data_IF_013051299706
#
_entry.id   IF_013051299706
#
_cell.length_a   1.000
_cell.length_b   1.000
_cell.length_c   1.000
_cell.angle_alpha   90.00
_cell.angle_beta   90.00
_cell.angle_gamma   90.00
#
_symmetry.space_group_name_H-M   'P 1'
#
loop_
_entity.id
_entity.type
_entity.pdbx_description
1 polymer ?
#
# COMPACT_ATOMS: atom_id res chain seq x y z
N UNK A 1 -2.01 -7.76 -19.16
CA UNK A 1 -2.51 -6.28 -18.21
C UNK A 1 -0.92 -5.75 -18.07
N UNK A 2 -0.54 -5.27 -19.29
CA UNK A 2 0.63 -4.18 -18.68
C UNK A 2 -0.21 -2.94 -18.90
N UNK A 3 -0.57 -2.17 -18.12
CA UNK A 3 -1.64 -1.01 -17.84
C UNK A 3 -2.12 -0.45 -17.09
N UNK A 4 -2.40 -0.58 -15.57
CA UNK A 4 -2.43 -0.49 -14.68
C UNK A 4 -1.64 -0.53 -13.26
N UNK A 5 -1.19 -0.02 -12.30
CA UNK A 5 -0.15 0.55 -11.71
C UNK A 5 -0.82 -0.38 -10.01
N UNK A 6 0.26 -0.04 -9.30
CA UNK A 6 0.07 -1.02 -7.66
C UNK A 6 -1.71 0.20 -7.37
N UNK A 7 -1.65 1.39 -7.19
CA UNK A 7 -2.51 1.99 -7.03
C UNK A 7 -3.57 2.55 -7.59
N UNK A 8 -4.23 1.71 -9.43
CA UNK A 8 -4.53 1.72 -9.92
C UNK A 8 -4.73 2.96 -11.30
N UNK A 9 -3.91 3.73 -10.69
CA UNK A 9 -3.24 4.87 -11.88
C UNK A 9 -3.00 3.58 -13.40
N UNK A 10 -3.41 4.22 -14.23
CA UNK A 10 -3.43 3.80 -16.08
C UNK A 10 -2.57 4.17 -16.28
N UNK A 11 -2.04 3.64 -16.78
CA UNK A 11 -0.26 3.74 -17.47
C UNK A 11 -0.65 4.26 -18.61
N UNK A 12 -1.37 3.78 -19.53
CA UNK A 12 -1.60 3.76 -21.38
C UNK A 12 -2.27 5.39 -21.11
N UNK A 13 -3.03 6.10 -20.15
CA UNK A 13 -3.48 7.57 -20.42
C UNK A 13 -2.28 8.54 -19.98
N UNK A 14 -1.60 7.72 -19.53
CA UNK A 14 -0.31 8.93 -18.71
C UNK A 14 0.65 9.60 -19.86
N UNK A 15 0.59 10.71 -19.82
CA UNK A 15 1.89 10.97 -20.61
C UNK A 15 2.90 11.11 -20.64
N UNK A 16 3.87 11.18 -19.47
CA UNK A 16 4.71 10.45 -18.68
C UNK A 16 5.34 9.59 -18.93
N UNK A 17 4.20 8.42 -19.03
CA UNK A 17 4.73 7.27 -19.99
C UNK A 17 4.78 7.10 -21.19
N UNK A 18 3.83 7.88 -22.08
CA UNK A 18 3.60 7.36 -23.52
C UNK A 18 5.48 8.82 -23.81
N UNK A 19 5.53 9.59 -23.32
CA UNK A 19 6.69 10.19 -23.83
C UNK A 19 8.35 9.47 -23.30
N UNK A 20 7.70 8.90 -22.10
CA UNK A 20 9.01 7.82 -21.95
C UNK A 20 9.25 6.39 -23.42
N UNK A 21 8.08 5.69 -23.31
CA UNK A 21 8.19 4.96 -24.24
C UNK A 21 8.03 5.24 -25.79
N UNK A 22 8.00 6.50 -26.04
CA UNK A 22 8.37 6.93 -27.40
C UNK A 22 10.14 7.89 -27.11
N UNK A 23 10.57 7.63 -26.51
CA UNK A 23 11.86 8.08 -26.23
C UNK A 23 11.87 9.79 -26.72
N UNK A 24 10.64 10.61 -26.30
CA UNK A 24 10.44 11.97 -26.75
C UNK A 24 10.73 12.51 -25.85
N UNK A 25 12.43 13.46 -25.75
CA UNK A 25 12.95 14.21 -24.43
C UNK A 25 11.99 15.16 -24.74
N UNK A 26 12.12 16.52 -25.20
CA UNK A 26 10.87 17.35 -25.92
C UNK A 26 9.71 17.57 -24.79
N UNK A 27 9.16 16.41 -24.99
CA UNK A 27 7.90 15.76 -24.28
C UNK A 27 7.79 16.00 -22.80
N UNK A 28 9.00 15.55 -22.67
CA UNK A 28 9.48 15.13 -21.11
C UNK A 28 9.67 16.65 -20.54
N UNK A 29 10.69 17.33 -21.28
CA UNK A 29 11.18 18.45 -20.53
C UNK A 29 9.35 19.72 -21.10
N UNK A 30 8.67 19.61 -21.51
CA UNK A 30 7.62 20.52 -21.31
C UNK A 30 6.58 19.97 -20.37
N UNK A 31 6.41 18.62 -20.29
CA UNK A 31 5.79 17.82 -18.84
C UNK A 31 6.46 18.59 -17.55
N UNK A 32 7.57 18.38 -17.19
CA UNK A 32 8.50 18.68 -16.47
C UNK A 32 7.86 20.20 -16.02
N UNK A 33 8.14 21.02 -16.63
CA UNK A 33 8.12 22.43 -16.24
C UNK A 33 6.35 22.64 -15.89
N UNK A 34 5.25 21.70 -16.27
CA UNK A 34 3.99 21.78 -16.55
C UNK A 34 3.80 21.20 -15.01
N UNK A 35 4.33 20.08 -14.83
CA UNK A 35 4.05 19.47 -13.55
C UNK A 35 5.00 20.20 -12.56
N UNK A 36 5.75 20.74 -12.86
CA UNK A 36 6.51 21.46 -11.59
C UNK A 36 5.18 22.41 -11.43
N UNK A 37 5.41 23.55 -12.20
CA UNK A 37 3.94 24.62 -11.80
C UNK A 37 2.75 24.44 -11.38
N UNK A 38 2.16 23.21 -11.75
CA UNK A 38 1.13 22.74 -11.16
C UNK A 38 0.81 22.21 -9.60
N UNK A 39 2.31 21.43 -9.84
CA UNK A 39 2.36 20.75 -8.43
C UNK A 39 3.34 21.38 -7.36
N UNK A 40 3.91 21.86 -7.85
CA UNK A 40 4.58 23.50 -6.48
C UNK A 40 6.21 22.41 -6.67
N UNK A 41 6.60 21.39 -7.72
CA UNK A 41 7.63 20.89 -7.76
C UNK A 41 9.09 20.73 -8.45
N UNK A 42 10.01 20.42 -8.10
CA UNK A 42 11.06 20.82 -8.73
C UNK A 42 11.97 19.59 -9.49
N UNK A 43 11.04 18.75 -10.64
CA UNK A 43 11.22 17.51 -11.55
C UNK A 43 12.28 18.46 -12.58
N UNK A 44 13.80 17.49 -12.90
CA UNK A 44 14.18 17.79 -14.04
C UNK A 44 13.47 17.36 -15.49
N UNK A 45 13.53 16.96 -16.48
CA UNK A 45 13.51 16.26 -17.76
C UNK A 45 13.90 15.08 -17.36
N UNK A 46 15.15 14.89 -16.84
CA UNK A 46 15.49 13.50 -16.65
C UNK A 46 15.21 12.78 -15.75
N UNK A 47 14.07 13.25 -14.59
CA UNK A 47 13.64 12.74 -13.96
C UNK A 47 11.57 12.59 -14.01
N UNK A 48 11.26 13.11 -15.47
CA UNK A 48 10.04 12.95 -16.02
C UNK A 48 10.21 11.17 -17.01
N UNK A 49 11.10 10.70 -16.39
CA UNK A 49 11.28 9.03 -16.47
C UNK A 49 10.51 8.02 -15.89
N UNK A 50 9.31 7.55 -16.64
CA UNK A 50 8.46 6.37 -15.71
C UNK A 50 7.94 5.60 -16.72
N UNK A 51 8.79 3.81 -16.53
CA UNK A 51 8.51 2.89 -16.96
C UNK A 51 7.11 2.65 -16.32
N UNK A 52 6.37 2.78 -15.80
CA UNK A 52 5.06 1.99 -14.70
C UNK A 52 6.01 1.87 -13.35
N UNK A 53 5.24 1.90 -12.12
CA UNK A 53 5.70 1.23 -10.64
C UNK A 53 6.12 -0.04 -10.79
N UNK A 54 5.69 -0.98 -11.66
CA UNK A 54 5.75 -2.61 -11.84
C UNK A 54 7.46 -2.48 -12.58
N UNK A 55 7.78 -1.31 -13.38
CA UNK A 55 8.94 -1.61 -13.67
C UNK A 55 9.84 -1.23 -13.19
N UNK A 56 11.25 -1.94 -13.21
CA UNK A 56 12.49 -1.64 -12.91
C UNK A 56 12.78 -0.20 -13.23
N UNK A 57 12.38 0.70 -13.44
CA UNK A 57 12.27 2.15 -13.44
C UNK A 57 10.98 3.07 -14.04
N UNK A 58 10.31 2.87 -12.33
CA UNK A 58 9.41 3.31 -11.95
C UNK A 58 9.45 5.36 -11.95
N UNK A 59 8.65 6.05 -11.94
CA UNK A 59 9.01 7.37 -11.76
C UNK A 59 9.52 7.48 -10.54
N UNK A 60 10.12 8.97 -10.13
CA UNK A 60 11.46 9.28 -9.17
C UNK A 60 9.96 9.37 -7.81
N UNK A 61 8.89 9.30 -7.70
CA UNK A 61 8.56 9.49 -6.54
C UNK A 61 8.30 8.37 -5.65
N UNK A 62 8.12 7.55 -6.63
CA UNK A 62 7.57 5.67 -6.47
C UNK A 62 8.23 5.05 -5.15
N UNK A 63 9.65 5.84 -5.33
CA UNK A 63 10.48 4.91 -3.93
C UNK A 63 10.11 5.48 -2.58
N UNK A 64 8.98 6.37 -2.14
CA UNK A 64 8.40 6.60 -1.04
C UNK A 64 7.52 6.06 -0.97
N UNK A 65 6.78 5.45 -1.88
CA UNK A 65 5.21 5.11 -2.30
C UNK A 65 4.76 3.83 -1.00
N UNK A 66 4.31 3.84 -0.23
CA UNK A 66 3.81 2.91 0.78
C UNK A 66 3.18 2.23 -0.21
N UNK A 67 2.39 2.32 -1.16
CA UNK A 67 1.36 1.45 -1.74
C UNK A 67 2.00 0.71 -2.46
N UNK A 68 3.23 0.91 -3.23
CA UNK A 68 3.83 0.47 -3.62
C UNK A 68 5.02 -0.95 -3.22
N UNK A 69 4.90 -0.25 -2.15
CA UNK A 69 6.25 -0.94 -0.90
C UNK A 69 5.19 -2.51 -0.50
N UNK A 70 3.65 -2.08 -0.02
CA UNK A 70 2.81 -3.23 0.14
C UNK A 70 2.45 -4.06 -0.75
N UNK A 71 2.66 -3.72 -2.18
CA UNK A 71 2.05 -4.62 -3.17
C UNK A 71 3.18 -5.63 -3.68
N UNK A 72 4.80 -5.10 -3.68
CA UNK A 72 5.29 -5.71 -3.51
C UNK A 72 5.95 -7.22 -2.54
N UNK A 73 5.71 -6.52 -1.38
CA UNK A 73 5.86 -7.19 -0.36
C UNK A 73 4.42 -8.23 -0.03
N UNK A 74 3.38 -7.83 -0.93
CA UNK A 74 2.65 -9.18 -0.89
C UNK A 74 2.46 -9.39 -1.82
N UNK A 75 3.22 -9.63 -3.09
CA UNK A 75 3.05 -10.13 -4.43
C UNK A 75 2.02 -9.89 -5.02
N UNK A 76 1.07 -8.79 -4.31
CA UNK A 76 0.21 -8.55 -5.73
C UNK A 76 0.43 -7.72 -7.09
N UNK A 77 -0.61 -8.04 -7.79
CA UNK A 77 -0.48 -7.74 -9.38
C UNK A 77 -1.21 -6.16 -8.50
N UNK A 78 -1.80 -5.54 -8.03
CA UNK A 78 -2.25 -4.46 -7.71
C UNK A 78 -3.41 -4.63 -6.50
N UNK A 79 -3.78 -3.53 -6.08
CA UNK A 79 -4.66 -3.53 -4.82
C UNK A 79 -6.31 -3.66 -5.20
N UNK A 80 -6.45 -3.90 -6.33
CA UNK A 80 -7.61 -4.88 -6.41
C UNK A 80 -7.84 -6.40 -6.30
N UNK A 81 -6.57 -6.90 -6.04
CA UNK A 81 -6.14 -8.30 -5.50
C UNK A 81 -6.48 -8.51 -3.84
N UNK A 82 -6.36 -7.55 -2.93
CA UNK A 82 -6.15 -7.45 -1.57
C UNK A 82 -7.48 -7.62 -1.37
N UNK A 83 -7.98 -8.96 -0.43
CA UNK A 83 -8.97 -9.26 0.12
C UNK A 83 -9.45 -7.81 1.11
N UNK A 84 -8.73 -7.17 1.59
CA UNK A 84 -8.60 -5.92 2.49
C UNK A 84 -9.10 -4.69 2.37
N UNK A 85 -9.71 -4.58 0.56
CA UNK A 85 -9.82 -3.19 -0.33
C UNK A 85 -11.18 -3.19 0.10
N UNK A 86 -11.31 -2.00 0.66
CA UNK A 86 -10.31 -0.54 0.55
C UNK A 86 -9.67 -0.63 2.14
N UNK A 87 -8.18 -1.04 2.00
CA UNK A 87 -7.48 -1.08 3.52
C UNK A 87 -7.28 0.26 3.86
N UNK A 88 -6.57 0.57 5.08
CA UNK A 88 -5.97 1.50 5.92
C UNK A 88 -5.28 2.87 4.92
N UNK A 89 -3.96 1.88 4.16
CA UNK A 89 -2.80 2.15 3.52
C UNK A 89 -2.91 3.34 2.37
N UNK A 90 -4.52 2.36 1.24
CA UNK A 90 -4.74 3.21 0.51
C UNK A 90 -6.18 4.42 0.38
N UNK A 91 -6.75 4.42 1.25
CA UNK A 91 -7.85 4.59 1.48
C UNK A 91 -8.07 6.18 1.29
N UNK A 92 -7.05 6.77 1.83
CA UNK A 92 -7.14 8.17 1.96
C UNK A 92 -6.66 8.83 0.56
N UNK A 93 -5.30 8.28 0.14
CA UNK A 93 -5.05 8.53 -1.19
C UNK A 93 -5.97 8.09 -2.33
N UNK A 94 -7.18 7.16 -2.13
CA UNK A 94 -8.07 7.28 -3.04
C UNK A 94 -9.50 8.32 -2.59
N UNK A 95 -9.48 9.07 -1.99
CA UNK A 95 -10.35 10.18 -1.34
C UNK A 95 -9.82 11.03 -2.60
N UNK A 96 -8.03 11.16 -2.58
CA UNK A 96 -8.10 12.55 -3.15
C UNK A 96 -7.68 11.54 -5.01
N UNK A 97 -7.83 10.74 -5.28
CA UNK A 97 -7.59 9.93 -6.86
C UNK A 97 -8.90 9.29 -6.98
N UNK A 98 -10.39 9.70 -7.52
CA UNK A 98 -11.28 8.92 -7.25
C UNK A 98 -11.70 7.87 -8.28
N UNK A 99 -10.58 7.85 -9.88
CA UNK A 99 -11.21 7.57 -10.79
C UNK A 99 -9.88 6.38 -10.47
N UNK A 100 -8.81 6.46 -9.63
CA UNK A 100 -7.89 5.67 -9.98
C UNK A 100 -8.60 4.16 -8.62
N UNK A 101 -9.36 4.71 -8.03
CA UNK A 101 -10.33 3.66 -6.48
C UNK A 101 -11.46 2.89 -7.69
N UNK A 102 -12.06 3.40 -8.81
CA UNK A 102 -13.07 3.06 -9.47
C UNK A 102 -12.82 2.00 -10.37
N UNK A 103 -11.82 2.46 -11.05
CA UNK A 103 -10.44 1.29 -11.65
C UNK A 103 -10.23 -0.26 -10.86
N UNK A 104 -9.74 0.32 -9.72
CA UNK A 104 -9.18 -0.97 -8.57
C UNK A 104 -10.68 -1.42 -7.83
N UNK A 105 -11.84 -0.98 -8.23
CA UNK A 105 -12.96 -1.66 -7.73
C UNK A 105 -13.36 -2.34 -8.77
N UNK A 106 -13.43 -2.00 -9.78
CA UNK A 106 -14.14 -2.88 -10.97
C UNK A 106 -13.11 -4.39 -10.89
N UNK A 107 -11.63 -3.68 -10.64
CA UNK A 107 -10.63 -4.77 -10.86
C UNK A 107 -10.87 -6.22 -9.50
N UNK A 108 -11.11 -5.14 -8.27
CA UNK A 108 -11.52 -6.08 -7.14
C UNK A 108 -12.60 -7.12 -7.39
N UNK A 109 -13.84 -6.52 -7.69
CA UNK A 109 -15.32 -6.96 -8.13
C UNK A 109 -15.43 -8.43 -9.33
N UNK A 110 -14.10 -8.38 -10.26
CA UNK A 110 -13.95 -9.57 -11.36
C UNK A 110 -12.87 -10.26 -10.53
N UNK A 111 -12.34 -9.97 -9.53
CA UNK A 111 -11.26 -11.10 -9.01
C UNK A 111 -11.97 -11.64 -8.55
N UNK A 112 -13.29 -11.73 -7.31
CA UNK A 112 -14.21 -12.20 -6.72
C UNK A 112 -15.16 -12.07 -6.93
N UNK A 113 -15.18 -12.47 -7.90
CA UNK A 113 -16.92 -12.30 -8.90
C UNK A 113 -16.98 -13.85 -8.33
N UNK A 114 -16.55 -14.70 -8.17
CA UNK A 114 -17.09 -16.16 -7.81
C UNK A 114 -17.42 -16.73 -6.73
N UNK A 115 -16.66 -15.68 -5.81
CA UNK A 115 -16.19 -15.88 -4.58
C UNK A 115 -18.07 -15.14 -4.29
N UNK A 116 -18.17 -14.17 -4.81
CA UNK A 116 -19.57 -12.92 -4.56
C UNK A 116 -20.78 -13.84 -5.00
N UNK A 117 -20.70 -15.14 -6.02
CA UNK A 117 -22.08 -15.59 -6.48
C UNK A 117 -22.43 -17.13 -5.75
N UNK A 118 -21.42 -17.11 -5.36
CA UNK A 118 -21.17 -18.63 -3.89
C UNK A 118 -22.15 -18.28 -2.80
N UNK A 119 -21.94 -17.17 -2.58
CA UNK A 119 -22.90 -16.76 -0.98
C UNK A 119 -24.44 -16.21 -1.85
N UNK A 120 -24.41 -15.96 -2.62
CA UNK A 120 -26.12 -15.87 -2.85
C UNK A 120 -26.87 -17.47 -3.75
N UNK A 121 -26.27 -18.68 -3.08
CA UNK A 121 -27.11 -19.74 -3.52
C UNK A 121 -27.55 -20.38 -2.06
N UNK A 122 -27.03 -19.43 -1.04
CA UNK A 122 -27.65 -20.34 0.60
C UNK A 122 -29.12 -19.43 0.64
N UNK A 123 -29.67 -19.79 0.51
CA UNK A 123 -31.64 -19.26 0.77
C UNK A 123 -31.36 -19.88 2.30
N UNK A 124 -31.55 -19.00 2.96
CA UNK A 124 -31.92 -18.95 4.38
C UNK A 124 -32.90 -20.21 4.08
N UNK A 125 -32.57 -21.17 4.90
CA UNK A 125 -33.43 -22.23 5.39
C UNK A 125 -35.07 -21.20 6.12
N UNK A 126 -36.29 -21.52 4.65
CA UNK A 126 -36.98 -21.09 5.81
C UNK A 126 -37.11 -21.58 7.36
N UNK A 127 -37.46 -20.56 8.34
CA UNK A 127 -37.90 -20.92 9.77
C UNK A 127 -39.05 -22.00 10.01
N UNK A 128 -38.47 -23.36 9.37
CA UNK A 128 -38.86 -24.72 9.81
C UNK A 128 -38.89 -24.96 11.21
N UNK A 129 -39.18 -24.09 12.20
CA UNK A 129 -39.55 -24.78 13.63
C UNK A 129 -38.23 -25.29 14.34
N UNK A 130 -37.18 -24.19 14.32
CA UNK A 130 -36.56 -24.49 15.90
C UNK A 130 -37.66 -24.63 16.69
N UNK A 131 -37.95 -26.47 17.09
CA UNK A 131 -38.75 -26.36 18.17
C UNK A 131 -38.19 -26.25 19.70
N UNK A 132 -38.98 -25.13 20.27
CA UNK A 132 -38.22 -24.89 21.21
C UNK A 132 -37.72 -25.66 21.85
N UNK A 133 -36.19 -25.31 22.13
CA UNK A 133 -35.24 -26.12 23.27
C UNK A 133 -35.69 -25.61 24.20
N UNK A 134 -35.95 -25.69 25.07
CA UNK A 134 -36.57 -25.71 26.62
C UNK A 134 -35.22 -24.87 27.74
N UNK A 135 -35.75 -23.19 27.53
CA UNK A 135 -34.66 -22.33 28.55
C UNK A 135 -34.34 -22.81 29.80
N UNK A 136 -33.40 -23.49 29.69
CA UNK A 136 -32.54 -23.99 30.39
C UNK A 136 -31.03 -24.17 30.14
N UNK A 137 -30.39 -23.28 30.45
CA UNK A 137 -29.16 -23.16 30.13
C UNK A 137 -28.28 -21.96 28.69
N UNK A 138 -29.12 -20.87 28.50
CA UNK A 138 -28.39 -20.14 27.46
C UNK A 138 -27.81 -19.21 28.75
N UNK A 139 -26.27 -19.10 28.81
CA UNK A 139 -25.59 -18.04 29.58
C UNK A 139 -25.27 -17.11 28.58
N UNK A 140 -25.30 -15.71 29.00
CA UNK A 140 -24.90 -14.40 28.22
C UNK A 140 -23.70 -14.93 27.92
N UNK A 141 -23.54 -14.09 26.59
CA UNK A 141 -22.30 -14.14 25.92
C UNK A 141 -21.35 -13.25 26.65
N UNK A 142 -21.55 -12.52 27.73
CA UNK A 142 -20.53 -11.47 28.51
C UNK A 142 -19.55 -12.41 29.51
N UNK A 143 -19.74 -13.34 29.62
CA UNK A 143 -19.52 -14.73 30.86
C UNK A 143 -18.61 -15.15 30.54
N UNK A 144 -18.15 -15.30 29.27
CA UNK A 144 -16.75 -15.99 28.75
C UNK A 144 -15.38 -15.01 28.60
N UNK A 145 -15.35 -13.80 28.25
CA UNK A 145 -14.36 -12.80 28.93
C UNK A 145 -13.75 -12.67 29.94
N UNK A 146 -14.46 -13.46 31.25
CA UNK A 146 -13.82 -13.09 32.27
C UNK A 146 -12.92 -13.95 33.05
N UNK A 147 -13.39 -15.54 32.74
CA UNK A 147 -12.53 -16.81 33.52
C UNK A 147 -11.03 -16.65 32.26
N UNK A 148 -11.17 -16.12 30.96
CA UNK A 148 -9.69 -16.24 30.24
C UNK A 148 -9.12 -14.86 30.81
N UNK A 149 -9.04 -13.73 31.41
CA UNK A 149 -8.12 -12.69 32.16
C UNK A 149 -7.90 -13.19 33.54
N UNK A 150 -8.11 -13.76 34.09
CA UNK A 150 -7.39 -14.00 35.58
C UNK A 150 -6.22 -15.07 35.02
N UNK A 151 -5.82 -15.75 34.29
CA UNK A 151 -4.99 -16.43 33.99
C UNK A 151 -3.53 -15.92 33.58
N UNK A 152 -3.57 -15.05 32.85
CA UNK A 152 -3.22 -14.37 31.99
C UNK A 152 -2.27 -12.91 33.14
N UNK A 153 -2.44 -12.93 34.69
CA UNK A 153 -2.40 -12.35 35.28
C UNK A 153 -1.75 -12.90 36.17
N UNK A 154 -0.06 -13.68 35.63
CA UNK A 154 0.96 -14.24 36.39
C UNK A 154 2.40 -13.63 35.85
N UNK A 155 2.08 -13.46 34.90
CA UNK A 155 3.16 -12.71 34.11
C UNK A 155 3.74 -11.42 34.27
N UNK A 156 3.91 -10.94 35.47
CA UNK A 156 4.63 -9.63 35.63
C UNK A 156 5.51 -9.20 34.70
N UNK A 157 5.47 -7.93 33.68
CA UNK A 157 6.86 -7.70 33.12
C UNK A 157 7.68 -7.14 34.06
N UNK A 158 8.76 -7.79 33.78
CA UNK A 158 10.54 -7.50 34.35
C UNK A 158 10.90 -6.29 33.81
N UNK A 159 10.81 -5.01 34.52
CA UNK A 159 11.31 -4.03 34.45
C UNK A 159 12.76 -4.04 33.39
N UNK A 160 13.34 -4.21 32.05
CA UNK A 160 14.25 -3.96 31.34
C UNK A 160 14.46 -2.30 31.69
N UNK A 161 15.65 -2.41 33.20
CA UNK A 161 16.41 -0.61 32.63
C UNK A 161 16.83 -0.84 30.87
N UNK A 162 16.08 0.38 30.73
CA UNK A 162 16.83 1.38 29.43
C UNK A 162 19.04 0.86 29.69
N UNK A 163 19.19 0.27 28.55
CA UNK A 163 20.84 0.89 28.28
C UNK A 163 20.80 2.18 27.79
N UNK A 164 22.00 2.57 28.17
CA UNK A 164 22.13 3.96 27.69
C UNK A 164 22.96 4.18 26.17
N UNK A 165 22.69 5.39 25.23
CA UNK A 165 23.37 5.30 24.12
C UNK A 165 24.32 5.34 24.25
N UNK A 166 25.13 4.78 23.44
CA UNK A 166 26.36 5.15 23.20
C UNK A 166 27.02 5.99 21.72
N UNK A 167 27.07 7.01 22.17
CA UNK A 167 27.79 8.26 21.49
C UNK A 167 28.14 7.82 20.38
N UNK A 168 28.35 7.26 19.22
CA UNK A 168 29.63 7.19 18.10
C UNK A 168 29.70 8.62 17.51
N UNK A 169 31.16 9.12 17.85
CA UNK A 169 31.71 10.49 17.87
C UNK A 169 31.54 10.42 16.50
N UNK A 170 32.16 11.50 15.72
CA UNK A 170 32.30 12.07 14.61
C UNK A 170 33.76 12.29 14.28
N UNK A 171 34.78 11.65 13.45
CA UNK A 171 35.79 12.34 13.30
C UNK A 171 35.68 12.79 12.32
N UNK A 172 36.13 14.68 12.33
CA UNK A 172 36.29 15.35 11.58
C UNK A 172 37.22 15.53 10.72
N UNK A 173 37.33 15.81 9.60
CA UNK A 173 38.51 16.58 8.90
C UNK A 173 39.43 16.56 9.43
N UNK A 174 40.89 16.21 8.48
CA UNK A 174 42.08 16.80 8.58
C UNK A 174 42.71 16.26 7.17
N UNK A 175 42.94 17.68 6.90
CA UNK A 175 43.81 17.70 5.29
C UNK A 175 45.26 17.57 5.69
N UNK A 176 45.89 17.19 4.98
CA UNK A 176 46.86 17.64 4.43
C UNK A 176 47.69 17.59 2.84
N UNK A 177 48.35 18.35 2.54
CA UNK A 177 49.13 18.62 0.78
C UNK A 177 50.35 17.85 0.56
N UNK A 178 50.57 17.51 -0.68
CA UNK A 178 51.95 17.57 -1.52
C UNK A 178 52.58 16.39 -1.09
N UNK A 179 53.19 15.79 -2.12
CA UNK A 179 54.12 16.07 -3.46
C UNK A 179 54.18 14.81 -3.88
N UNK A 180 54.13 14.72 -5.09
CA UNK A 180 55.31 15.15 -6.25
C UNK A 180 55.68 13.75 -6.31
N UNK A 181 56.47 13.20 -7.74
CA UNK A 181 57.57 12.77 -8.59
C UNK A 181 57.21 11.25 -8.50
N UNK A 182 57.08 10.82 -9.81
CA UNK A 182 58.34 10.05 -10.64
C UNK A 182 57.05 9.48 -12.02
#
# INVERSE_FOLDING_TARGET
MKGTGFCGINCHTCPIYQATVEDKPEERAKLAREWNKTHQTTYKASQMICLGCKSNRPFAYSDECEIRECNIRRGLKNCGGCLEFPCKIGREFWKTMPEEYENLKKIHRLLFKDVADSVSEFEEPEEEGIRSISKRGALPYEEHTQKNHQEHAINKPVKKKAAPLVKKNNPSKKKNNATQDD
#
